data_IF_879175204136
#
_entry.id   IF_879175204136
#
_cell.length_a   1.000
_cell.length_b   1.000
_cell.length_c   1.000
_cell.angle_alpha   90.00
_cell.angle_beta   90.00
_cell.angle_gamma   90.00
#
_symmetry.space_group_name_H-M   'P 1'
#
loop_
_entity.id
_entity.type
_entity.pdbx_description
1 polymer ?
#
# COMPACT_ATOMS: atom_id res chain seq x y z
N UNK A 1 -14.84 -28.18 -21.78
CA UNK A 1 -16.42 -28.17 -21.82
C UNK A 1 -17.38 -29.37 -21.54
N UNK A 2 -17.11 -30.11 -20.04
CA UNK A 2 -18.04 -30.98 -19.76
C UNK A 2 -17.85 -31.92 -18.68
N UNK A 3 -16.57 -31.97 -18.14
CA UNK A 3 -16.47 -32.27 -16.75
C UNK A 3 -16.35 -31.72 -15.25
N UNK A 4 -15.98 -29.97 -15.61
CA UNK A 4 -16.52 -29.04 -14.63
C UNK A 4 -17.87 -28.97 -14.21
N UNK A 5 -18.40 -28.83 -15.32
CA UNK A 5 -20.20 -28.42 -15.16
C UNK A 5 -20.84 -29.73 -14.05
N UNK A 6 -20.25 -30.97 -13.77
CA UNK A 6 -20.86 -32.07 -13.31
C UNK A 6 -20.55 -31.60 -11.53
N UNK A 7 -19.45 -30.80 -11.12
CA UNK A 7 -19.19 -30.88 -9.75
C UNK A 7 -19.71 -29.78 -9.11
N UNK A 8 -19.68 -28.45 -10.03
CA UNK A 8 -20.26 -27.33 -9.49
C UNK A 8 -21.89 -26.80 -9.77
N UNK A 9 -22.43 -26.79 -8.59
CA UNK A 9 -23.88 -26.24 -8.99
C UNK A 9 -23.84 -25.03 -9.36
N UNK A 10 -25.11 -24.32 -10.23
CA UNK A 10 -24.93 -23.45 -10.77
C UNK A 10 -24.76 -22.03 -9.97
N UNK A 11 -24.91 -22.06 -8.85
CA UNK A 11 -24.45 -20.93 -7.74
C UNK A 11 -23.65 -20.59 -7.62
N UNK A 12 -22.83 -21.58 -7.40
CA UNK A 12 -20.73 -21.29 -7.56
C UNK A 12 -20.40 -20.78 -8.78
N UNK A 13 -20.53 -21.87 -9.46
CA UNK A 13 -20.16 -20.98 -10.98
C UNK A 13 -20.15 -18.97 -11.10
N UNK A 14 -21.69 -19.30 -11.00
CA UNK A 14 -21.94 -17.84 -10.82
C UNK A 14 -21.78 -16.45 -9.51
N UNK A 15 -21.39 -17.33 -8.66
CA UNK A 15 -20.76 -16.55 -7.33
C UNK A 15 -18.89 -16.63 -8.36
N UNK A 16 -18.32 -17.43 -8.52
CA UNK A 16 -16.89 -17.54 -8.92
C UNK A 16 -16.31 -16.55 -10.03
N UNK A 17 -17.56 -16.13 -11.34
CA UNK A 17 -17.19 -15.38 -12.32
C UNK A 17 -17.24 -14.09 -11.77
N UNK A 18 -18.25 -13.83 -10.71
CA UNK A 18 -18.41 -12.20 -10.56
C UNK A 18 -17.35 -12.08 -9.34
N UNK A 19 -16.89 -12.93 -8.45
CA UNK A 19 -15.70 -12.85 -7.41
C UNK A 19 -14.13 -12.50 -8.48
N UNK A 20 -14.04 -13.26 -9.90
CA UNK A 20 -13.01 -13.19 -10.52
C UNK A 20 -13.16 -11.43 -11.28
N UNK A 21 -14.18 -11.24 -11.56
CA UNK A 21 -14.31 -9.75 -12.20
C UNK A 21 -14.39 -8.64 -10.87
N UNK A 22 -14.60 -9.01 -9.62
CA UNK A 22 -14.58 -8.11 -8.38
C UNK A 22 -12.85 -8.16 -8.53
N UNK A 23 -12.08 -9.41 -8.34
CA UNK A 23 -10.68 -9.35 -7.69
C UNK A 23 -9.68 -8.68 -8.32
N UNK A 24 -10.17 -9.00 -9.89
CA UNK A 24 -9.50 -8.49 -11.19
C UNK A 24 -9.35 -6.96 -10.84
N UNK A 25 -10.67 -6.46 -10.30
CA UNK A 25 -10.76 -4.87 -10.61
C UNK A 25 -10.25 -4.47 -9.21
N UNK A 26 -9.78 -5.03 -8.50
CA UNK A 26 -9.71 -4.44 -7.18
C UNK A 26 -8.19 -4.70 -7.42
N UNK A 27 -7.39 -5.87 -8.04
CA UNK A 27 -5.53 -5.58 -7.88
C UNK A 27 -5.05 -4.73 -9.18
N UNK A 28 -6.17 -4.53 -10.19
CA UNK A 28 -6.17 -2.88 -11.16
C UNK A 28 -5.90 -1.46 -10.33
N UNK A 29 -6.50 -2.25 -9.54
CA UNK A 29 -6.88 -0.14 -8.47
C UNK A 29 -5.64 -0.52 -7.52
N UNK A 30 -5.57 -1.60 -7.00
CA UNK A 30 -4.58 -1.09 -5.63
C UNK A 30 -2.67 -1.46 -6.88
N UNK A 31 -2.73 -2.20 -8.39
CA UNK A 31 -1.74 -1.87 -9.09
C UNK A 31 -1.41 -0.39 -9.22
N UNK A 32 -2.67 0.54 -9.56
CA UNK A 32 -2.64 1.87 -10.26
C UNK A 32 -2.04 2.43 -8.75
N UNK A 33 -2.71 2.33 -7.81
CA UNK A 33 -2.15 3.12 -6.44
C UNK A 33 -0.81 3.10 -6.00
N UNK A 34 -0.42 1.48 -6.17
CA UNK A 34 1.06 1.58 -5.99
C UNK A 34 1.75 2.23 -7.09
N UNK A 35 1.53 2.27 -8.72
CA UNK A 35 2.43 3.08 -9.17
C UNK A 35 2.77 4.45 -9.37
N UNK A 36 1.23 4.63 -8.63
CA UNK A 36 0.59 6.69 -8.20
C UNK A 36 1.93 6.95 -7.09
N UNK A 37 1.92 5.68 -6.02
CA UNK A 37 2.87 6.32 -4.92
C UNK A 37 4.43 5.89 -5.46
N UNK A 38 4.63 5.03 -6.33
CA UNK A 38 6.00 5.26 -6.72
C UNK A 38 6.64 6.01 -7.55
N UNK A 39 5.71 6.84 -8.34
CA UNK A 39 6.07 7.66 -9.27
C UNK A 39 6.22 9.26 -8.60
N UNK A 40 5.36 9.40 -7.30
CA UNK A 40 5.42 10.07 -5.80
C UNK A 40 6.76 10.36 -6.18
N UNK A 41 7.50 8.88 -5.26
CA UNK A 41 8.18 8.76 -4.62
C UNK A 41 9.84 9.02 -5.30
N UNK A 42 9.81 8.60 -6.71
CA UNK A 42 10.39 9.25 -8.11
C UNK A 42 10.54 10.80 -8.12
N UNK A 43 9.69 11.13 -8.32
CA UNK A 43 9.62 13.21 -8.46
C UNK A 43 10.01 13.58 -7.04
N UNK A 44 10.38 12.83 -5.97
CA UNK A 44 10.26 13.99 -4.62
C UNK A 44 11.88 13.31 -4.41
N UNK A 45 12.47 12.19 -4.56
CA UNK A 45 13.95 12.02 -4.88
C UNK A 45 14.52 12.47 -5.66
N UNK A 46 13.90 12.51 -7.23
CA UNK A 46 14.75 13.38 -8.04
C UNK A 46 15.03 14.78 -7.61
N UNK A 47 13.89 15.56 -7.36
CA UNK A 47 13.85 17.00 -7.22
C UNK A 47 15.14 17.05 -5.72
N UNK A 48 14.73 16.60 -4.62
CA UNK A 48 15.72 16.19 -3.73
C UNK A 48 17.52 15.66 -4.31
N UNK A 49 17.58 15.46 -4.61
CA UNK A 49 19.46 14.49 -5.16
C UNK A 49 19.39 15.91 -6.10
N UNK A 50 18.91 16.60 -7.05
CA UNK A 50 19.21 17.23 -7.81
C UNK A 50 19.50 18.41 -7.17
N UNK A 51 18.64 19.30 -5.84
CA UNK A 51 18.94 19.56 -4.68
C UNK A 51 20.41 19.83 -4.11
N UNK A 52 20.77 18.72 -3.73
CA UNK A 52 21.54 18.26 -3.24
C UNK A 52 23.05 18.04 -4.11
N UNK A 53 22.89 18.55 -5.38
CA UNK A 53 23.67 18.20 -6.43
C UNK A 53 24.46 16.61 -6.50
N UNK A 54 23.96 15.49 -6.27
CA UNK A 54 23.72 14.03 -6.26
C UNK A 54 24.51 13.83 -7.20
N UNK A 55 25.53 13.50 -8.20
CA UNK A 55 26.21 12.99 -9.40
C UNK A 55 24.90 12.04 -9.21
N UNK A 56 24.52 11.71 -10.97
CA UNK A 56 23.72 10.32 -11.23
C UNK A 56 22.44 10.65 -10.44
N UNK A 57 22.14 11.81 -9.98
CA UNK A 57 20.58 11.85 -9.31
C UNK A 57 19.04 11.24 -9.84
N UNK A 58 19.64 11.31 -11.16
CA UNK A 58 18.44 10.82 -12.33
C UNK A 58 18.13 9.10 -11.61
N UNK A 59 19.55 8.39 -12.11
CA UNK A 59 20.17 7.06 -11.91
C UNK A 59 19.38 6.55 -9.94
N UNK A 60 19.77 7.66 -9.42
CA UNK A 60 19.59 7.36 -7.82
C UNK A 60 18.43 7.58 -7.97
N UNK A 61 17.60 8.19 -8.14
CA UNK A 61 16.18 8.36 -7.94
C UNK A 61 15.44 7.04 -8.45
N UNK A 62 15.60 6.60 -9.77
CA UNK A 62 15.22 5.39 -10.37
C UNK A 62 15.42 4.38 -8.96
N UNK A 63 16.17 4.06 -9.08
CA UNK A 63 16.82 3.23 -8.51
C UNK A 63 15.90 2.89 -6.76
N UNK A 64 15.92 4.43 -6.06
CA UNK A 64 15.64 4.60 -4.74
C UNK A 64 13.88 3.90 -4.80
N UNK A 65 13.39 5.10 -5.87
CA UNK A 65 11.90 4.69 -6.58
C UNK A 65 11.08 3.09 -6.55
N UNK A 66 12.54 2.27 -7.49
CA UNK A 66 12.12 1.37 -7.78
C UNK A 66 12.10 -0.03 -6.47
N UNK A 67 13.14 0.08 -5.53
CA UNK A 67 13.33 0.00 -4.17
C UNK A 67 12.38 0.11 -3.43
N UNK A 68 11.54 1.47 -3.40
CA UNK A 68 10.60 1.82 -2.42
C UNK A 68 9.29 0.92 -2.76
N UNK A 69 9.21 0.47 -3.80
CA UNK A 69 8.01 -0.65 -4.16
C UNK A 69 8.35 -2.08 -3.28
N UNK A 70 9.12 -2.26 -3.06
CA UNK A 70 8.83 -3.57 -1.74
C UNK A 70 8.32 -2.92 -0.44
N UNK A 71 8.18 -3.59 0.15
CA UNK A 71 7.69 -3.23 1.65
C UNK A 71 8.11 -3.37 2.56
N UNK A 72 9.78 -4.27 2.40
CA UNK A 72 10.27 -3.90 3.63
C UNK A 72 11.80 -3.29 3.42
N UNK A 73 12.33 -2.64 2.56
CA UNK A 73 13.18 -2.12 1.63
C UNK A 73 12.88 -0.63 0.95
N UNK A 74 12.70 0.00 1.98
CA UNK A 74 11.45 1.34 1.51
C UNK A 74 12.78 2.58 1.49
N UNK A 75 12.70 3.51 0.99
CA UNK A 75 13.42 4.66 0.93
C UNK A 75 14.66 5.02 2.32
N UNK A 76 14.26 4.26 3.01
CA UNK A 76 14.84 4.75 4.24
C UNK A 76 16.27 3.61 4.15
N UNK A 77 15.81 2.36 3.57
CA UNK A 77 17.35 1.69 3.42
C UNK A 77 18.31 2.00 2.63
N UNK A 78 18.17 3.07 1.95
CA UNK A 78 19.36 4.10 1.14
C UNK A 78 19.52 4.97 1.54
N UNK A 79 18.38 6.06 1.62
CA UNK A 79 18.75 7.57 2.42
C UNK A 79 19.54 7.70 3.99
N UNK A 80 18.99 5.90 4.86
CA UNK A 80 19.58 6.02 6.39
C UNK A 80 20.90 6.32 6.04
N UNK A 81 21.34 4.75 6.02
CA UNK A 81 22.81 4.76 6.00
C UNK A 81 23.74 5.58 4.79
N UNK A 82 23.08 6.32 3.96
CA UNK A 82 24.01 6.88 2.82
C UNK A 82 23.95 8.48 3.72
N UNK A 83 23.23 8.71 4.50
CA UNK A 83 23.03 10.20 5.71
C UNK A 83 24.22 9.74 6.58
N UNK A 84 24.13 8.68 7.24
CA UNK A 84 25.00 7.91 8.05
C UNK A 84 26.56 7.95 7.50
N UNK A 85 26.70 7.78 6.79
CA UNK A 85 28.12 8.11 5.86
C UNK A 85 28.86 9.30 5.46
N UNK A 86 27.36 10.38 4.47
CA UNK A 86 28.02 11.28 4.81
C UNK A 86 28.66 12.22 5.62
N UNK A 87 28.01 11.68 7.04
CA UNK A 87 28.39 12.54 8.33
C UNK A 87 29.56 12.07 8.58
N UNK A 88 30.03 10.77 8.84
CA UNK A 88 31.03 10.16 8.89
C UNK A 88 32.27 10.79 8.31
N UNK A 89 32.08 11.16 6.53
CA UNK A 89 32.87 11.29 5.54
C UNK A 89 33.22 13.18 5.99
N UNK A 90 32.95 13.63 7.16
CA UNK A 90 32.68 14.94 7.03
C UNK A 90 31.68 16.04 6.25
N UNK A 91 30.82 15.24 5.79
CA UNK A 91 30.36 15.74 4.41
C UNK A 91 28.98 16.15 5.59
N UNK A 92 29.03 17.10 6.52
CA UNK A 92 27.44 17.51 6.75
C UNK A 92 26.12 17.81 6.30
N UNK A 93 26.60 18.71 5.57
CA UNK A 93 25.42 19.86 4.45
C UNK A 93 24.42 18.57 4.19
N UNK A 94 25.40 17.21 3.24
CA UNK A 94 25.08 16.08 2.48
C UNK A 94 24.55 15.22 3.40
N UNK A 95 24.50 15.25 4.72
CA UNK A 95 24.01 14.18 5.65
C UNK A 95 22.67 14.69 5.97
N UNK A 96 22.48 15.94 6.22
CA UNK A 96 21.45 17.11 7.07
C UNK A 96 20.52 16.90 5.45
N UNK A 97 20.85 17.35 4.74
CA UNK A 97 19.93 17.15 3.35
C UNK A 97 19.51 15.83 2.75
N UNK A 98 20.28 14.43 3.11
CA UNK A 98 19.75 13.44 3.11
C UNK A 98 18.49 12.76 4.09
N UNK A 99 18.54 12.80 5.13
CA UNK A 99 17.81 13.37 6.05
C UNK A 99 16.55 13.55 6.26
N UNK A 100 16.57 14.94 5.73
CA UNK A 100 15.76 15.74 5.66
C UNK A 100 14.34 15.46 4.08
N UNK A 101 15.19 14.87 3.22
CA UNK A 101 14.60 14.35 2.22
C UNK A 101 14.14 13.06 2.47
N UNK A 102 14.37 12.38 3.38
CA UNK A 102 14.18 11.17 3.66
C UNK A 102 12.96 11.15 4.46
N UNK A 103 12.80 12.28 5.89
CA UNK A 103 11.65 12.82 6.39
C UNK A 103 10.40 13.32 5.62
N UNK A 104 10.99 14.44 4.75
CA UNK A 104 9.96 14.71 3.95
C UNK A 104 8.98 13.92 3.10
N UNK A 105 10.16 12.89 2.36
CA UNK A 105 8.94 11.21 1.98
C UNK A 105 8.39 10.76 2.94
N UNK A 106 8.65 10.30 3.82
CA UNK A 106 8.00 9.23 4.80
C UNK A 106 6.63 10.29 5.45
N UNK A 107 6.96 12.11 5.41
CA UNK A 107 6.09 12.70 5.91
C UNK A 107 4.39 12.71 4.77
N UNK A 108 5.31 12.67 3.37
CA UNK A 108 4.40 12.71 1.99
C UNK A 108 3.88 11.71 1.78
N UNK A 109 4.25 10.53 2.29
CA UNK A 109 4.07 9.26 2.12
C UNK A 109 2.80 8.77 3.04
N UNK A 110 2.56 9.21 4.25
CA UNK A 110 1.73 8.86 5.19
C UNK A 110 0.64 9.60 5.11
N UNK A 111 0.32 10.20 4.38
CA UNK A 111 -0.58 11.35 3.66
C UNK A 111 -0.85 10.75 2.51
N UNK A 112 -0.41 10.30 1.63
CA UNK A 112 -0.37 10.04 0.68
C UNK A 112 -1.05 8.56 0.10
N UNK A 113 -0.54 7.46 1.07
CA UNK A 113 -1.27 6.23 1.34
C UNK A 113 -2.56 5.96 1.73
N UNK A 114 -3.62 6.70 2.78
CA UNK A 114 -4.44 7.05 3.23
C UNK A 114 -5.25 7.52 1.94
N UNK A 115 -4.79 8.14 1.24
CA UNK A 115 -5.23 8.91 -0.01
C UNK A 115 -5.71 8.56 -1.45
N UNK A 116 -4.71 7.67 -1.48
CA UNK A 116 -4.36 6.75 -2.49
C UNK A 116 -4.90 5.57 -2.51
N UNK A 117 -4.59 4.95 -1.40
CA UNK A 117 -4.98 2.97 -0.64
C UNK A 117 -6.45 3.54 -0.15
N UNK A 118 -6.38 4.38 0.79
CA UNK A 118 -7.18 4.38 1.75
C UNK A 118 -8.87 4.68 1.82
N UNK A 119 -9.27 4.80 0.45
CA UNK A 119 -11.26 4.48 0.19
C UNK A 119 -11.81 2.95 0.60
N UNK A 120 -10.95 2.25 1.29
CA UNK A 120 -11.34 1.00 0.98
C UNK A 120 -11.22 -0.37 2.55
N UNK A 121 -10.75 0.54 3.68
CA UNK A 121 -9.93 -0.02 4.60
C UNK A 121 -11.36 0.06 5.78
N UNK A 122 -12.57 0.26 5.27
CA UNK A 122 -13.96 -0.09 6.78
C UNK A 122 -13.86 -1.57 7.71
N UNK A 123 -12.46 -2.29 7.72
CA UNK A 123 -12.30 -3.25 8.46
C UNK A 123 -11.89 -2.73 9.89
N UNK A 124 -12.13 -3.15 10.80
CA UNK A 124 -11.84 -3.06 12.01
C UNK A 124 -10.65 -3.18 12.29
N UNK A 125 -9.63 -2.01 12.47
CA UNK A 125 -7.96 -2.50 12.66
C UNK A 125 -7.75 -3.69 13.61
N UNK A 126 -8.57 -4.28 14.36
CA UNK A 126 -8.42 -4.82 15.49
C UNK A 126 -8.58 -6.12 14.63
N UNK A 127 -9.58 -6.34 13.85
CA UNK A 127 -9.64 -7.77 12.91
C UNK A 127 -8.62 -7.82 11.94
N UNK A 128 -8.34 -6.54 11.41
CA UNK A 128 -6.49 -6.82 10.65
C UNK A 128 -5.86 -7.17 11.09
N UNK A 129 -5.43 -7.02 12.13
CA UNK A 129 -4.04 -7.47 12.99
C UNK A 129 -4.12 -8.89 13.62
N UNK A 130 -5.70 -8.98 14.30
CA UNK A 130 -6.01 -10.83 14.80
C UNK A 130 -5.39 -11.76 13.19
N UNK A 131 -6.24 -11.38 12.15
CA UNK A 131 -5.94 -11.98 10.94
C UNK A 131 -4.49 -12.06 10.51
N UNK A 132 -3.86 -10.97 10.69
CA UNK A 132 -2.47 -10.71 9.98
C UNK A 132 -1.33 -12.25 11.06
N UNK A 133 -1.87 -11.93 12.26
CA UNK A 133 -1.41 -12.66 13.70
C UNK A 133 -1.36 -14.11 13.04
N UNK A 134 -2.90 -14.34 13.26
CA UNK A 134 -3.48 -15.79 12.88
C UNK A 134 -2.57 -15.93 11.57
N UNK A 135 -2.34 -15.52 10.51
CA UNK A 135 -2.13 -15.83 9.21
C UNK A 135 -0.05 -16.24 9.25
N UNK A 136 -0.02 -15.09 9.94
CA UNK A 136 1.99 -15.34 10.83
C UNK A 136 2.08 -16.49 11.39
N UNK A 137 1.24 -17.05 12.46
CA UNK A 137 1.16 -18.55 12.85
C UNK A 137 1.19 -19.26 12.30
N UNK A 138 0.40 -19.57 10.97
CA UNK A 138 -0.35 -20.37 10.62
C UNK A 138 1.09 -21.14 9.05
N UNK A 139 1.52 -19.76 8.44
CA UNK A 139 2.04 -19.48 7.53
C UNK A 139 3.36 -19.03 7.07
N UNK A 140 4.05 -18.24 8.49
CA UNK A 140 4.84 -17.49 8.72
C UNK A 140 4.81 -16.19 7.93
N UNK A 141 5.77 -15.27 7.08
CA UNK A 141 5.89 -14.62 6.25
C UNK A 141 4.43 -14.61 5.23
N UNK A 142 4.87 -15.33 4.41
CA UNK A 142 3.76 -15.79 3.69
C UNK A 142 1.66 -15.88 3.98
N UNK A 143 1.96 -16.32 5.19
CA UNK A 143 0.39 -16.20 5.60
C UNK A 143 0.14 -14.52 5.93
N UNK A 144 0.66 -13.89 6.21
CA UNK A 144 0.83 -12.03 6.54
C UNK A 144 0.18 -11.24 5.52
N UNK A 145 0.23 -12.17 3.77
CA UNK A 145 0.18 -11.36 2.84
C UNK A 145 -1.49 -12.06 2.46
N UNK A 146 -1.47 -13.36 2.46
CA UNK A 146 -2.48 -13.99 2.36
C UNK A 146 -3.85 -13.79 2.55
N UNK A 147 -4.07 -13.75 4.09
CA UNK A 147 -5.05 -13.85 5.28
C UNK A 147 -5.84 -12.15 5.16
N UNK A 148 -4.96 -11.05 4.80
CA UNK A 148 -6.04 -9.54 4.14
C UNK A 148 -6.61 -10.26 3.25
N UNK A 149 -5.85 -10.36 2.20
CA UNK A 149 -6.68 -10.25 0.55
C UNK A 149 -7.86 -11.28 0.69
N UNK A 150 -7.78 -12.80 1.68
CA UNK A 150 -8.43 -13.86 1.65
C UNK A 150 -10.48 -13.11 2.46
N UNK A 151 -9.92 -12.08 3.50
CA UNK A 151 -11.03 -11.45 4.62
C UNK A 151 -11.50 -10.38 3.44
N UNK A 152 -11.17 -9.45 2.65
CA UNK A 152 -11.79 -8.79 1.91
C UNK A 152 -12.40 -9.56 0.84
N UNK A 153 -11.96 -10.28 0.03
CA UNK A 153 -12.61 -11.18 -0.58
C UNK A 153 -13.70 -12.19 -0.21
N UNK A 154 -13.91 -12.58 1.13
CA UNK A 154 -14.93 -12.99 1.46
C UNK A 154 -15.93 -12.17 2.29
N UNK A 155 -15.47 -10.89 2.64
CA UNK A 155 -16.64 -9.76 2.84
C UNK A 155 -17.41 -9.21 1.35
N UNK A 156 -16.10 -9.14 0.14
CA UNK A 156 -17.13 -8.93 -1.11
C UNK A 156 -18.24 -10.20 -1.50
N UNK A 157 -17.45 -11.71 -1.16
CA UNK A 157 -18.65 -12.63 -1.21
C UNK A 157 -19.58 -12.50 -0.62
N UNK A 158 -19.97 -12.08 0.46
CA UNK A 158 -21.12 -12.14 1.12
C UNK A 158 -21.81 -10.92 1.78
N UNK A 159 -21.72 -9.52 0.63
CA UNK A 159 -22.51 -8.69 0.22
C UNK A 159 -22.36 -7.63 1.63
N UNK A 160 -22.03 -7.68 2.55
CA UNK A 160 -21.85 -7.10 4.15
C UNK A 160 -21.30 -6.07 4.20
N UNK A 161 -20.69 -5.37 2.54
CA UNK A 161 -19.55 -4.33 2.81
C UNK A 161 -19.92 -2.76 2.50
N UNK A 162 -21.59 -2.56 2.52
CA UNK A 162 -22.48 -1.53 2.25
C UNK A 162 -23.03 -0.60 3.40
N UNK A 163 -23.33 -1.45 4.74
CA UNK A 163 -23.83 -0.68 5.35
C UNK A 163 -23.63 0.20 6.72
N UNK A 164 -22.15 0.87 6.71
CA UNK A 164 -21.94 1.47 7.65
C UNK A 164 -20.94 2.87 7.30
N UNK A 165 -21.02 3.26 5.84
CA UNK A 165 -20.73 5.09 5.59
C UNK A 165 -22.03 5.54 5.42
N UNK A 166 -22.36 6.14 6.59
CA UNK A 166 -22.56 8.00 6.53
C UNK A 166 -24.74 7.73 6.70
N UNK A 167 -25.04 7.72 8.06
CA UNK A 167 -26.33 8.35 7.95
C UNK A 167 -25.79 9.77 8.82
N UNK A 168 -25.69 10.48 8.46
CA UNK A 168 -25.80 11.86 8.95
C UNK A 168 -26.76 12.37 10.27
N UNK A 169 -26.82 12.57 11.33
CA UNK A 169 -27.45 13.28 12.69
C UNK A 169 -28.32 13.68 11.78
N UNK A 170 -30.11 13.48 11.88
CA UNK A 170 -31.23 14.12 11.32
C UNK A 170 -31.19 15.72 12.56
N UNK A 171 -31.34 16.63 11.74
CA UNK A 171 -31.68 17.59 11.58
C UNK A 171 -32.88 17.60 12.59
N UNK A 172 -32.76 18.28 14.15
CA UNK A 172 -33.99 18.49 14.81
C UNK A 172 -34.66 19.28 15.07
N UNK A 173 -35.80 19.32 14.31
CA UNK A 173 -37.04 19.91 13.83
C UNK A 173 -36.98 21.42 15.04
N UNK A 174 -36.50 22.43 15.46
CA UNK A 174 -36.75 23.47 16.34
C UNK A 174 -38.44 24.18 16.08
N UNK A 175 -39.10 24.03 17.24
CA UNK A 175 -40.12 24.60 18.18
C UNK A 175 -39.44 25.41 19.10
#
# INVERSE_FOLDING_TARGET
>A
NAAVRRLLPEKIARRLIRFKDGFLYTMVRYLRSYLLIMAMTFVIMLVGFLLLRIPYALLAAIAVALLDMLPVIGVGTVLVPWSVFSLISGNTPLAVGLFLLFAANEIIRQFAEPKIVGRHLGIHPLLTLIFLYVGYALFGVLGLLLIPIATVAYQAATGKGKERGGTPPAAQPQK
#
